data_IF_737817249487
#
_entry.id   IF_737817249487
#
_cell.length_a   1.000
_cell.length_b   1.000
_cell.length_c   1.000
_cell.angle_alpha   90.00
_cell.angle_beta   90.00
_cell.angle_gamma   90.00
#
_symmetry.space_group_name_H-M   'P 1'
#
loop_
_entity.id
_entity.type
_entity.pdbx_description
1 polymer ?
#
# COMPACT_ATOMS: atom_id res chain seq x y z
N UNK A 1 46.06 -5.91 -66.81
CA UNK A 1 44.63 -5.61 -67.46
C UNK A 1 44.63 -5.20 -66.00
N UNK A 2 43.82 -3.64 -66.14
CA UNK A 2 43.36 -3.14 -65.46
C UNK A 2 42.87 -3.21 -63.97
N UNK A 3 43.20 -2.85 -62.68
CA UNK A 3 42.68 -2.26 -61.42
C UNK A 3 41.34 -2.65 -61.09
N UNK A 4 41.55 -2.91 -59.05
CA UNK A 4 40.50 -2.41 -58.30
C UNK A 4 41.17 -2.35 -57.02
N UNK A 5 40.83 -1.50 -56.30
CA UNK A 5 40.89 -1.33 -54.47
C UNK A 5 39.64 -1.61 -53.96
N UNK A 6 40.02 -2.41 -53.21
CA UNK A 6 38.66 -1.61 -51.65
C UNK A 6 39.11 -2.10 -50.23
N UNK A 7 40.03 -1.89 -49.38
CA UNK A 7 39.14 -0.69 -48.14
C UNK A 7 39.25 -1.89 -47.03
N UNK A 8 40.02 -1.39 -45.86
CA UNK A 8 39.83 -1.94 -44.53
C UNK A 8 38.61 -2.36 -43.97
N UNK A 9 38.50 -3.36 -42.79
CA UNK A 9 37.63 -3.64 -41.80
C UNK A 9 37.90 -4.24 -40.93
N UNK A 10 38.93 -3.40 -40.51
CA UNK A 10 39.43 -3.78 -38.21
C UNK A 10 37.81 -4.39 -37.48
N UNK A 11 37.56 -5.28 -37.37
CA UNK A 11 36.12 -5.41 -36.91
C UNK A 11 36.55 -5.55 -35.34
N UNK A 12 36.16 -4.74 -34.58
CA UNK A 12 36.51 -4.48 -33.26
C UNK A 12 34.87 -5.35 -32.47
N UNK A 13 34.84 -6.76 -32.38
CA UNK A 13 34.10 -7.76 -31.91
C UNK A 13 34.14 -6.64 -30.17
N UNK A 14 32.94 -5.95 -30.33
CA UNK A 14 32.09 -5.62 -29.02
C UNK A 14 31.09 -6.31 -28.52
N UNK A 15 31.13 -7.08 -27.77
CA UNK A 15 29.80 -8.02 -27.11
C UNK A 15 29.02 -6.79 -26.41
N UNK A 16 28.41 -6.21 -26.99
CA UNK A 16 27.44 -5.28 -25.65
C UNK A 16 26.84 -6.18 -25.11
N UNK A 17 27.02 -5.94 -23.22
CA UNK A 17 26.33 -5.98 -22.41
C UNK A 17 24.97 -5.35 -22.51
N UNK A 18 24.12 -6.42 -22.35
CA UNK A 18 22.57 -5.68 -22.35
C UNK A 18 22.80 -5.48 -20.80
N UNK A 19 22.18 -4.30 -20.26
CA UNK A 19 22.25 -3.62 -19.36
C UNK A 19 20.59 -3.67 -19.08
N UNK A 20 20.39 -4.72 -18.41
CA UNK A 20 19.01 -4.85 -17.86
C UNK A 20 18.92 -3.47 -16.44
N UNK A 21 17.88 -2.43 -16.65
CA UNK A 21 17.78 -1.55 -15.75
C UNK A 21 17.04 -2.36 -15.17
N UNK A 22 17.02 -1.87 -13.41
CA UNK A 22 15.73 -2.90 -12.73
C UNK A 22 14.37 -1.67 -13.08
N UNK A 23 13.45 -2.40 -13.85
CA UNK A 23 12.38 -1.90 -13.28
C UNK A 23 11.75 -1.88 -11.87
N UNK A 24 11.72 -0.78 -10.96
CA UNK A 24 11.27 -0.60 -10.18
C UNK A 24 9.61 -1.23 -10.25
N UNK A 25 9.39 -2.22 -9.25
CA UNK A 25 8.35 -2.90 -8.95
C UNK A 25 7.56 -1.84 -7.81
N UNK A 26 6.92 -1.15 -8.51
CA UNK A 26 5.65 -0.49 -7.49
C UNK A 26 4.95 -1.01 -6.68
N UNK A 27 4.89 -0.61 -5.13
CA UNK A 27 3.94 -2.10 -4.66
C UNK A 27 2.77 -1.25 -4.65
N UNK A 28 1.88 -2.00 -5.13
CA UNK A 28 0.52 -1.58 -5.41
C UNK A 28 -0.18 -1.38 -4.08
N UNK A 29 -0.92 -0.60 -4.01
CA UNK A 29 -1.98 -0.37 -2.87
C UNK A 29 -1.23 -0.58 -1.28
N UNK A 30 0.17 0.41 -1.44
CA UNK A 30 0.09 0.16 -0.22
C UNK A 30 -0.29 1.26 0.90
N UNK A 31 0.09 0.89 2.04
CA UNK A 31 -0.99 2.15 3.02
C UNK A 31 0.85 3.07 3.18
N UNK A 32 0.38 4.25 3.38
CA UNK A 32 1.12 5.45 3.46
C UNK A 32 0.84 5.73 5.08
N UNK A 33 0.06 6.31 5.16
CA UNK A 33 -0.09 6.60 6.57
C UNK A 33 -1.80 6.53 7.11
N UNK A 34 -1.95 6.65 8.66
CA UNK A 34 -2.68 6.37 9.15
C UNK A 34 -3.22 7.19 10.09
N UNK A 35 -4.70 7.30 10.68
CA UNK A 35 -5.20 8.16 11.90
C UNK A 35 -5.88 7.09 12.43
N UNK A 36 -5.60 6.65 13.85
CA UNK A 36 -4.30 6.76 14.74
C UNK A 36 -3.13 6.45 13.78
N UNK A 37 -1.88 6.89 14.28
CA UNK A 37 -0.48 6.35 13.21
C UNK A 37 -0.32 5.23 13.54
N UNK A 38 0.45 4.10 12.90
CA UNK A 38 1.38 2.84 13.07
C UNK A 38 2.33 3.09 14.03
N UNK A 39 2.02 2.37 15.49
CA UNK A 39 2.90 2.42 16.88
C UNK A 39 2.43 3.60 17.48
N UNK A 40 1.51 4.85 17.24
CA UNK A 40 0.89 5.38 18.12
C UNK A 40 0.66 5.40 19.72
N UNK A 41 0.77 5.94 20.32
CA UNK A 41 -0.27 6.24 21.55
C UNK A 41 -1.14 7.68 21.60
N UNK A 42 -2.58 7.67 21.70
CA UNK A 42 -3.19 8.52 21.68
C UNK A 42 -3.86 8.71 22.90
N UNK A 43 -4.02 9.95 23.39
CA UNK A 43 -5.14 10.49 24.21
C UNK A 43 -6.29 9.36 24.32
N UNK A 44 -6.89 9.91 22.70
CA UNK A 44 -8.49 9.66 23.06
C UNK A 44 -8.25 8.97 21.39
N UNK A 45 -9.09 8.00 21.48
CA UNK A 45 -9.02 7.59 19.64
C UNK A 45 -10.28 8.40 19.00
N UNK A 46 -10.16 8.85 17.70
CA UNK A 46 -11.18 9.06 16.62
C UNK A 46 -12.27 8.32 16.80
N UNK A 47 -13.56 8.54 16.40
CA UNK A 47 -14.67 8.58 16.17
C UNK A 47 -14.93 7.27 14.96
N UNK A 48 -13.78 7.87 14.33
CA UNK A 48 -13.12 7.25 12.81
C UNK A 48 -11.77 7.12 12.86
N UNK A 49 -11.35 6.11 12.37
CA UNK A 49 -10.37 5.67 11.47
C UNK A 49 -9.81 5.67 10.48
N UNK A 50 -8.97 6.67 9.69
CA UNK A 50 -8.49 6.46 8.35
C UNK A 50 -7.40 6.34 7.84
N UNK A 51 -7.35 5.35 6.86
CA UNK A 51 -6.16 5.05 6.06
C UNK A 51 -6.23 5.49 4.45
N UNK A 52 -5.03 6.31 4.33
CA UNK A 52 -4.75 6.47 3.20
C UNK A 52 -3.36 5.35 2.59
N UNK A 53 -3.61 4.87 0.50
CA UNK A 53 -3.05 4.65 0.59
C UNK A 53 -2.23 4.96 -0.64
N UNK A 54 -1.26 4.34 -1.45
CA UNK A 54 -0.40 4.60 -2.84
C UNK A 54 -1.62 4.89 -3.86
N UNK A 55 -2.65 4.26 -3.77
CA UNK A 55 -3.62 4.05 -5.43
C UNK A 55 -4.75 4.21 -4.96
N UNK A 56 -6.06 4.40 -5.32
CA UNK A 56 -7.27 4.57 -5.43
C UNK A 56 -8.03 2.90 -5.29
N UNK A 57 -8.98 2.83 -4.52
CA UNK A 57 -9.35 1.05 -4.06
C UNK A 57 -10.52 0.99 -4.47
N UNK A 58 -10.50 -0.26 -4.81
CA UNK A 58 -11.99 -0.93 -4.82
C UNK A 58 -12.55 -1.15 -3.89
N UNK A 59 -13.66 -0.71 -3.89
CA UNK A 59 -14.55 -0.43 -2.33
C UNK A 59 -15.00 -1.74 -2.33
N UNK A 60 -15.48 -2.57 -2.81
CA UNK A 60 -15.81 -3.43 -2.39
C UNK A 60 -15.23 -5.17 -1.83
N UNK A 61 -13.83 -4.34 -2.19
CA UNK A 61 -13.05 -5.85 -1.69
C UNK A 61 -12.00 -5.23 -0.80
N UNK A 62 -12.25 -3.73 -0.70
CA UNK A 62 -11.24 -3.35 0.42
C UNK A 62 -11.68 -3.33 1.60
N UNK A 63 -10.97 -3.76 2.81
CA UNK A 63 -11.73 -3.81 3.62
C UNK A 63 -10.42 -3.38 5.41
N UNK A 64 -11.22 -2.71 6.11
CA UNK A 64 -10.40 -2.44 7.47
C UNK A 64 -11.18 -3.26 8.75
N UNK A 65 -10.63 -4.02 9.60
CA UNK A 65 -11.24 -4.49 11.04
C UNK A 65 -9.71 -4.05 11.87
N UNK A 66 -10.82 -3.42 13.29
CA UNK A 66 -9.94 -3.16 14.53
C UNK A 66 -10.63 -4.08 15.10
N UNK A 67 -9.83 -4.99 16.24
CA UNK A 67 -9.59 -5.23 17.49
C UNK A 67 -9.28 -4.84 18.75
N UNK A 68 -9.37 -5.17 19.95
CA UNK A 68 -8.67 -4.82 21.25
C UNK A 68 -7.55 -5.79 21.27
N UNK A 69 -6.88 -5.74 22.54
CA UNK A 69 -6.10 -7.00 23.12
C UNK A 69 -6.46 -8.35 22.99
N UNK A 70 -7.56 -8.47 23.38
CA UNK A 70 -8.26 -9.54 23.38
C UNK A 70 -8.53 -10.19 22.20
N UNK A 71 -8.38 -9.84 21.21
CA UNK A 71 -8.38 -10.29 19.46
C UNK A 71 -10.29 -10.07 19.43
N UNK A 72 -10.71 -9.39 20.07
CA UNK A 72 -12.27 -8.92 19.72
C UNK A 72 -12.35 -8.16 19.00
N UNK A 73 -12.95 -7.94 17.88
CA UNK A 73 -13.69 -7.21 17.14
C UNK A 73 -14.41 -5.79 17.66
N UNK A 74 -13.69 -4.43 17.59
CA UNK A 74 -14.46 -3.23 18.08
C UNK A 74 -15.11 -2.64 16.60
N UNK A 75 -14.94 -3.13 15.55
CA UNK A 75 -15.56 -2.01 14.24
C UNK A 75 -16.77 -2.80 14.40
N UNK A 76 -18.17 -2.09 13.96
CA UNK A 76 -19.44 -2.92 14.13
C UNK A 76 -19.92 -2.55 12.59
N UNK A 77 -19.82 -1.50 11.67
CA UNK A 77 -19.30 -1.77 10.29
C UNK A 77 -18.60 -1.45 9.90
N UNK A 78 -18.94 -1.99 8.57
CA UNK A 78 -17.87 -2.23 7.25
C UNK A 78 -17.37 -0.79 7.14
N UNK A 79 -15.82 -1.17 6.62
CA UNK A 79 -14.74 0.33 5.91
C UNK A 79 -15.65 0.13 4.96
N UNK A 80 -15.21 1.78 4.39
CA UNK A 80 -15.95 2.84 3.51
C UNK A 80 -14.48 3.39 2.67
N UNK A 81 -14.49 3.21 1.47
CA UNK A 81 -13.94 4.28 0.89
C UNK A 81 -14.52 5.43 0.26
N UNK A 82 -13.59 6.42 0.46
CA UNK A 82 -13.92 7.84 0.31
C UNK A 82 -14.54 7.83 -0.81
N UNK A 83 -15.60 8.54 -1.47
CA UNK A 83 -15.74 8.67 -2.62
C UNK A 83 -15.23 10.18 -3.64
N UNK A 84 -14.75 10.81 -2.55
CA UNK A 84 -14.13 11.82 -2.96
C UNK A 84 -12.55 11.94 -2.69
N UNK A 85 -11.79 11.21 -1.82
CA UNK A 85 -10.66 10.66 -2.11
C UNK A 85 -10.46 9.13 -1.99
N UNK A 86 -10.72 8.34 -3.28
CA UNK A 86 -10.86 6.87 -3.78
C UNK A 86 -9.59 6.20 -3.08
N UNK A 87 -8.67 7.21 -2.55
CA UNK A 87 -7.67 6.31 -1.99
C UNK A 87 -7.40 6.12 -0.84
N UNK A 88 -8.62 6.92 0.60
CA UNK A 88 -8.73 6.93 1.55
C UNK A 88 -9.80 5.89 1.73
N UNK A 89 -9.64 4.88 3.16
CA UNK A 89 -10.91 3.91 3.56
C UNK A 89 -11.08 4.55 5.45
N UNK A 90 -12.24 4.42 5.19
CA UNK A 90 -12.25 4.75 6.71
C UNK A 90 -13.06 3.64 7.41
N UNK A 91 -12.85 3.44 8.58
CA UNK A 91 -13.94 2.91 9.45
C UNK A 91 -14.20 3.10 10.70
N UNK A 92 -15.55 3.34 11.21
CA UNK A 92 -16.07 3.78 12.25
C UNK A 92 -15.91 2.80 13.68
N UNK A 93 -15.24 3.54 14.54
CA UNK A 93 -15.57 2.80 15.89
C UNK A 93 -16.44 3.36 17.20
N UNK A 94 -16.70 2.35 17.60
CA UNK A 94 -16.71 3.51 19.74
C UNK A 94 -15.86 4.05 19.99
N UNK A 95 -16.76 4.44 20.91
CA UNK A 95 -15.33 4.88 21.55
C UNK A 95 -14.52 4.20 22.56
N UNK A 96 -13.29 3.88 21.96
CA UNK A 96 -12.47 2.85 23.00
C UNK A 96 -11.87 3.35 24.24
N UNK A 97 -11.90 2.32 25.00
CA UNK A 97 -11.13 2.19 26.43
C UNK A 97 -9.44 2.19 25.80
N UNK A 98 -9.06 2.77 27.16
CA UNK A 98 -7.71 2.49 27.49
C UNK A 98 -7.19 1.20 26.87
N UNK A 99 -6.27 1.15 25.75
CA UNK A 99 -5.71 -0.71 25.83
C UNK A 99 -4.76 -0.03 24.43
N UNK A 100 -4.50 -1.56 23.91
CA UNK A 100 -3.80 -1.51 22.69
C UNK A 100 -5.20 -2.06 21.79
N UNK A 101 -4.78 -1.72 20.46
CA UNK A 101 -5.66 -1.94 19.14
C UNK A 101 -4.71 -2.55 18.04
N UNK A 102 -5.47 -3.29 17.50
CA UNK A 102 -4.87 -4.14 15.79
C UNK A 102 -5.75 -4.23 15.34
N UNK A 103 -4.87 -3.18 13.87
CA UNK A 103 -5.75 -2.57 12.85
C UNK A 103 -5.06 -3.51 11.52
N UNK A 104 -6.38 -4.59 11.21
CA UNK A 104 -6.22 -5.74 10.14
C UNK A 104 -6.24 -4.90 8.41
N UNK A 105 -5.79 -4.40 7.23
CA UNK A 105 -6.98 -3.93 6.34
C UNK A 105 -6.74 -4.91 5.16
N UNK A 106 -7.18 -4.98 4.34
CA UNK A 106 -6.99 -5.40 2.92
C UNK A 106 -6.93 -4.26 1.95
N UNK A 107 -6.54 -4.10 0.85
CA UNK A 107 -6.73 -2.93 0.04
C UNK A 107 -6.14 -3.99 -1.25
N UNK A 108 -7.56 -3.40 -2.06
CA UNK A 108 -7.70 -4.07 -3.77
C UNK A 108 -7.62 -2.82 -4.55
N UNK A 109 -6.76 -3.01 -5.63
CA UNK A 109 -6.32 -1.59 -6.73
C UNK A 109 -7.38 -2.34 -8.07
N UNK A 110 -7.04 -1.53 -8.84
CA UNK A 110 -7.62 -1.26 -10.29
C UNK A 110 -6.92 -2.47 -11.29
N UNK A 111 -6.00 -3.21 -10.75
CA UNK A 111 -5.39 -4.24 -10.93
C UNK A 111 -5.82 -5.41 -10.13
N UNK A 112 -6.66 -5.91 -9.83
CA UNK A 112 -7.04 -6.59 -9.20
C UNK A 112 -6.63 -7.55 -7.53
N UNK A 113 -5.02 -6.89 -7.59
CA UNK A 113 -4.16 -7.57 -6.55
C UNK A 113 -4.78 -6.79 -5.59
N UNK A 114 -4.42 -7.99 -4.29
CA UNK A 114 -4.85 -7.45 -2.81
C UNK A 114 -3.48 -7.49 -2.47
N UNK A 115 -3.42 -6.60 -1.64
CA UNK A 115 -2.19 -6.52 -0.38
C UNK A 115 -2.98 -6.35 1.07
N UNK A 116 -2.39 -6.44 1.87
CA UNK A 116 -2.78 -6.72 3.07
C UNK A 116 -1.54 -6.29 4.28
N UNK A 117 -2.16 -5.67 5.35
CA UNK A 117 -1.02 -5.99 6.02
C UNK A 117 -1.67 -5.61 7.55
N UNK A 118 -1.03 -5.00 8.83
CA UNK A 118 -1.10 -4.79 10.32
C UNK A 118 -0.50 -3.84 10.53
N UNK A 119 -1.37 -3.00 11.34
CA UNK A 119 -0.71 -2.35 12.51
C UNK A 119 -0.95 -1.87 14.16
N UNK A 120 -0.80 -1.26 14.84
CA UNK A 120 -0.93 -1.54 15.87
C UNK A 120 -1.02 0.62 16.77
N UNK A 121 -2.08 0.68 17.39
CA UNK A 121 -2.09 2.04 18.06
C UNK A 121 -2.36 1.77 19.59
N UNK A 122 -2.35 2.72 20.50
CA UNK A 122 -2.61 2.78 21.98
C UNK A 122 -3.31 3.70 22.20
N UNK A 123 -4.46 3.49 22.96
CA UNK A 123 -5.20 4.65 23.41
C UNK A 123 -4.81 4.89 25.11
N UNK A 124 -4.75 5.98 25.70
CA UNK A 124 -4.47 6.31 27.06
C UNK A 124 -5.82 6.00 28.13
#
# INVERSE_FOLDING_TARGET
>A
MKTFTLKHFAGLAAAGALAFAPVAALAHGKLESAVPASGSTVDAAPDVLRLAFSEALEPTFSSVKVSDASGAAVTKEKAKVDASAPRVMTVAVPKLASGTYTVQWTAMTADAHKTKGTYVFKVK
#
